data_IF_752046187139
#
_entry.id   IF_752046187139
#
_cell.length_a   1.000
_cell.length_b   1.000
_cell.length_c   1.000
_cell.angle_alpha   90.00
_cell.angle_beta   90.00
_cell.angle_gamma   90.00
#
_symmetry.space_group_name_H-M   'P 1'
#
loop_
_entity.id
_entity.type
_entity.pdbx_description
1 polymer ?
#
# COMPACT_ATOMS: atom_id res chain seq x y z
N UNK A 1 55.08 -33.29 -9.96
CA UNK A 1 54.73 -32.66 -11.29
C UNK A 1 53.06 -33.21 -10.97
N UNK A 2 52.06 -32.40 -10.95
CA UNK A 2 50.63 -32.95 -11.19
C UNK A 2 50.08 -31.56 -11.80
N UNK A 3 49.11 -31.83 -13.05
CA UNK A 3 48.34 -30.65 -13.56
C UNK A 3 47.60 -30.17 -13.11
N UNK A 4 47.47 -28.57 -12.95
CA UNK A 4 46.24 -27.74 -12.43
C UNK A 4 45.43 -28.11 -13.93
N UNK A 5 44.35 -28.20 -13.56
CA UNK A 5 42.90 -27.97 -14.02
C UNK A 5 42.08 -26.60 -13.98
N UNK A 6 42.06 -26.10 -15.14
CA UNK A 6 41.59 -24.45 -15.01
C UNK A 6 40.06 -24.87 -14.94
N UNK A 7 39.68 -23.92 -13.79
CA UNK A 7 37.97 -23.95 -13.74
C UNK A 7 37.64 -22.89 -14.22
N UNK A 8 36.41 -23.33 -14.97
CA UNK A 8 35.76 -22.42 -16.07
C UNK A 8 35.04 -21.43 -14.47
N UNK A 9 34.86 -20.30 -15.19
CA UNK A 9 33.91 -19.00 -14.39
C UNK A 9 32.43 -19.73 -14.47
N UNK A 10 31.91 -19.69 -13.78
CA UNK A 10 30.27 -20.00 -13.27
C UNK A 10 29.21 -18.74 -14.12
N UNK A 11 28.33 -18.77 -14.60
CA UNK A 11 27.59 -18.11 -15.19
C UNK A 11 26.83 -17.17 -14.11
N UNK A 12 27.10 -16.41 -14.33
CA UNK A 12 25.90 -15.21 -13.69
C UNK A 12 24.46 -15.61 -14.39
N UNK A 13 23.91 -15.62 -12.98
CA UNK A 13 22.30 -15.36 -13.73
C UNK A 13 21.77 -14.02 -13.58
N UNK A 14 21.66 -13.32 -14.55
CA UNK A 14 21.06 -11.67 -14.62
C UNK A 14 19.60 -11.88 -14.37
N UNK A 15 19.01 -11.59 -13.30
CA UNK A 15 17.49 -11.23 -13.41
C UNK A 15 17.17 -10.56 -13.82
N UNK A 16 16.97 -9.75 -14.96
CA UNK A 16 16.70 -8.80 -15.88
C UNK A 16 15.37 -8.80 -15.77
N UNK A 17 14.96 -7.89 -14.66
CA UNK A 17 13.77 -7.18 -14.38
C UNK A 17 13.56 -6.18 -15.97
N UNK A 18 12.92 -6.73 -16.57
CA UNK A 18 12.42 -5.61 -17.57
C UNK A 18 11.82 -4.36 -16.94
N UNK A 19 12.78 -3.30 -17.43
CA UNK A 19 11.82 -1.94 -16.93
C UNK A 19 11.00 -1.35 -17.76
N UNK A 20 9.63 -1.92 -17.84
CA UNK A 20 8.07 -0.93 -18.22
C UNK A 20 8.40 0.40 -18.37
N UNK A 21 9.13 1.13 -19.33
CA UNK A 21 8.97 2.31 -18.94
C UNK A 21 8.03 2.74 -20.02
N UNK A 22 6.38 2.69 -19.66
CA UNK A 22 5.49 3.39 -20.53
C UNK A 22 5.15 4.87 -19.56
N UNK A 23 5.89 5.74 -20.09
CA UNK A 23 4.86 6.82 -19.85
C UNK A 23 3.85 7.21 -20.13
N UNK A 24 2.58 7.17 -19.05
CA UNK A 24 1.24 7.74 -19.18
C UNK A 24 0.80 9.34 -18.82
N UNK A 25 -0.01 10.13 -19.46
CA UNK A 25 0.10 10.96 -19.90
C UNK A 25 -0.85 11.14 -18.85
N UNK A 26 -1.14 10.69 -17.79
CA UNK A 26 -1.91 11.26 -16.91
C UNK A 26 -1.01 11.08 -15.51
N UNK A 27 -0.68 12.04 -15.12
CA UNK A 27 -0.25 12.68 -13.80
C UNK A 27 -0.71 13.09 -13.01
N UNK A 28 -2.07 12.21 -12.94
CA UNK A 28 -3.01 12.04 -11.38
C UNK A 28 -1.70 11.95 -10.28
N UNK A 29 -1.52 12.75 -9.45
CA UNK A 29 -0.52 13.01 -8.25
C UNK A 29 -0.83 11.62 -7.64
N UNK A 30 -0.10 10.77 -7.68
CA UNK A 30 -0.45 9.19 -6.72
C UNK A 30 -0.44 9.58 -5.26
N UNK A 31 -1.85 9.04 -4.70
CA UNK A 31 -1.51 9.55 -3.35
C UNK A 31 -0.25 8.63 -2.69
N UNK A 32 0.52 9.45 -1.51
CA UNK A 32 1.71 9.79 -0.94
C UNK A 32 1.11 10.49 0.17
N UNK A 33 1.50 9.46 1.73
CA UNK A 33 0.98 9.93 3.31
C UNK A 33 1.92 10.59 3.77
N UNK A 34 3.23 10.39 3.33
CA UNK A 34 4.13 11.17 3.93
C UNK A 34 4.85 12.33 3.44
N UNK A 35 3.32 12.79 2.32
CA UNK A 35 3.74 14.05 1.39
C UNK A 35 2.52 14.81 2.10
N UNK A 36 0.92 14.05 2.25
CA UNK A 36 -0.17 14.21 3.06
C UNK A 36 0.25 15.20 4.13
N UNK A 37 1.07 14.02 5.23
CA UNK A 37 1.59 14.47 6.56
C UNK A 37 2.27 15.48 6.57
N UNK A 38 3.62 15.75 5.20
CA UNK A 38 4.06 17.20 5.35
C UNK A 38 3.07 17.92 5.29
N UNK A 39 2.54 18.43 4.97
CA UNK A 39 1.63 19.39 4.09
C UNK A 39 0.45 19.85 5.72
N UNK A 40 0.32 18.90 6.30
CA UNK A 40 -0.38 18.99 7.78
C UNK A 40 0.40 18.94 8.76
N UNK A 41 1.40 20.34 8.38
CA UNK A 41 2.53 19.91 9.42
C UNK A 41 2.66 20.73 10.74
N UNK A 42 0.75 21.09 11.21
CA UNK A 42 0.40 20.75 12.66
C UNK A 42 -0.14 19.74 13.27
N UNK A 43 0.40 18.64 12.46
CA UNK A 43 0.25 17.19 13.06
C UNK A 43 1.16 16.41 13.08
N UNK A 44 1.94 15.87 14.71
CA UNK A 44 2.84 15.27 14.86
C UNK A 44 3.30 13.65 14.99
N UNK A 45 4.09 13.28 14.49
CA UNK A 45 4.19 12.06 13.77
C UNK A 45 5.30 11.65 15.08
N UNK A 46 4.68 10.34 15.94
CA UNK A 46 5.74 9.62 16.85
C UNK A 46 5.90 8.55 16.53
N UNK A 47 6.70 7.96 17.03
CA UNK A 47 7.25 6.72 16.77
C UNK A 47 7.09 5.93 18.01
N UNK A 48 6.31 4.95 18.15
CA UNK A 48 5.88 4.22 19.18
C UNK A 48 6.42 2.84 19.15
N UNK A 49 6.82 2.31 20.44
CA UNK A 49 8.01 1.18 20.76
C UNK A 49 6.28 0.51 21.56
N UNK A 50 5.50 0.64 22.20
CA UNK A 50 4.74 -0.09 23.04
C UNK A 50 3.12 0.54 22.40
N UNK A 51 2.47 0.02 21.63
CA UNK A 51 0.94 0.36 21.33
C UNK A 51 0.16 -1.23 21.62
N UNK A 52 -0.79 -1.05 22.15
CA UNK A 52 -1.42 -2.52 22.44
C UNK A 52 -1.24 -3.55 21.38
N UNK A 53 -1.30 -4.40 21.86
CA UNK A 53 -1.52 -5.73 21.14
C UNK A 53 -2.29 -5.54 19.53
N UNK A 54 -1.75 -6.17 18.73
CA UNK A 54 -2.68 -5.87 17.65
C UNK A 54 -2.81 -4.41 16.74
N UNK A 55 -2.28 -3.35 17.32
CA UNK A 55 -2.13 -2.19 16.84
C UNK A 55 -1.20 -1.43 16.38
N UNK A 56 -1.70 -1.19 15.21
CA UNK A 56 0.03 -0.32 14.40
C UNK A 56 0.06 1.08 14.22
N UNK A 57 -1.01 1.64 14.47
CA UNK A 57 -1.02 2.79 14.48
C UNK A 57 -2.33 3.81 15.15
N UNK A 58 -1.87 4.64 15.88
CA UNK A 58 -3.25 5.34 16.04
C UNK A 58 -3.23 6.88 16.00
N UNK A 59 -4.59 8.01 16.12
CA UNK A 59 -4.85 9.23 16.55
C UNK A 59 -5.63 9.59 17.32
N UNK A 60 -4.78 10.62 17.78
CA UNK A 60 -5.93 12.15 18.49
C UNK A 60 -6.22 12.89 18.25
N UNK A 61 -6.64 13.11 16.38
CA UNK A 61 -6.63 14.15 15.96
C UNK A 61 -5.44 15.47 15.85
N UNK A 62 -4.43 15.31 16.37
CA UNK A 62 -3.56 16.04 16.45
C UNK A 62 -1.62 15.26 16.33
N UNK A 63 -1.69 13.88 17.30
CA UNK A 63 -0.41 13.52 17.21
C UNK A 63 -1.08 11.66 16.10
N UNK A 64 0.29 11.44 15.39
CA UNK A 64 -0.06 10.45 14.99
C UNK A 64 1.01 9.08 15.45
N UNK A 65 0.11 8.38 16.32
CA UNK A 65 1.51 7.62 16.85
C UNK A 65 1.70 5.99 15.87
N UNK A 66 3.09 6.03 15.10
CA UNK A 66 2.68 4.46 14.65
C UNK A 66 4.11 3.46 15.10
N UNK A 67 3.97 1.90 15.10
CA UNK A 67 4.40 0.77 15.77
C UNK A 67 6.26 1.35 14.86
N UNK A 68 7.10 1.26 15.95
CA UNK A 68 8.51 1.21 15.42
C UNK A 68 8.51 0.00 14.49
N UNK A 69 7.64 -1.00 14.82
CA UNK A 69 8.18 -2.72 14.24
C UNK A 69 8.01 -2.94 12.98
N UNK A 70 6.83 -1.64 12.34
CA UNK A 70 6.05 -1.91 11.11
C UNK A 70 6.80 -2.00 9.94
N UNK A 71 7.06 -2.62 9.18
CA UNK A 71 7.51 -2.56 7.44
C UNK A 71 6.72 -1.55 6.87
N UNK A 72 7.95 -0.77 5.97
CA UNK A 72 7.45 0.46 5.15
C UNK A 72 6.30 0.01 4.18
N UNK A 73 5.66 -0.85 3.71
CA UNK A 73 4.25 -1.68 3.31
C UNK A 73 2.80 -0.99 4.54
N UNK A 74 3.06 -1.76 5.67
CA UNK A 74 2.55 -1.34 7.10
C UNK A 74 2.08 -0.18 7.23
N UNK A 75 3.35 0.89 7.45
CA UNK A 75 3.35 2.29 7.69
C UNK A 75 3.17 2.94 6.72
N UNK A 76 2.86 2.82 5.29
CA UNK A 76 2.32 3.43 4.22
C UNK A 76 0.93 3.44 4.56
N UNK A 77 0.17 1.92 4.43
CA UNK A 77 -1.07 2.01 5.10
C UNK A 77 -1.62 2.35 6.14
N UNK A 78 -1.23 1.89 7.33
CA UNK A 78 -1.49 2.48 8.37
C UNK A 78 -1.47 4.48 8.74
N UNK A 79 -0.49 4.55 8.11
CA UNK A 79 -0.52 6.31 8.29
C UNK A 79 -1.08 6.75 7.09
N UNK A 80 -1.71 6.60 6.18
CA UNK A 80 -2.61 7.07 5.25
C UNK A 80 -4.16 6.82 5.72
N UNK A 81 -4.73 5.36 7.09
CA UNK A 81 -5.61 5.07 7.94
C UNK A 81 -5.81 6.19 8.89
N UNK A 82 -4.59 6.76 9.37
CA UNK A 82 -4.85 7.66 10.69
C UNK A 82 -4.83 9.28 9.71
N UNK A 83 -4.14 9.19 8.86
CA UNK A 83 -4.51 10.60 8.02
C UNK A 83 -6.00 10.76 7.85
N UNK A 84 -7.17 9.54 7.53
CA UNK A 84 -8.59 9.58 6.70
C UNK A 84 -9.29 9.86 7.90
N UNK A 85 -8.89 9.43 9.59
CA UNK A 85 -9.42 9.16 11.34
C UNK A 85 -9.28 11.06 11.32
N UNK A 86 -7.94 11.82 10.85
CA UNK A 86 -8.33 12.98 11.34
C UNK A 86 -8.74 14.15 10.51
N UNK A 87 -8.80 13.64 9.11
CA UNK A 87 -9.54 14.60 7.98
C UNK A 87 -11.20 14.16 8.33
N UNK A 88 -11.58 13.18 8.99
CA UNK A 88 -12.80 12.74 9.26
C UNK A 88 -12.88 13.63 10.87
N UNK A 89 -12.16 14.16 10.99
CA UNK A 89 -12.23 14.89 12.75
C UNK A 89 -12.56 14.20 13.69
N UNK A 90 -12.14 13.10 13.36
CA UNK A 90 -11.95 11.66 14.83
C UNK A 90 -10.64 11.81 15.22
N UNK A 91 -10.79 12.00 16.65
CA UNK A 91 -10.05 12.62 18.08
C UNK A 91 -9.68 11.00 18.98
N UNK A 92 -10.29 9.94 18.54
CA UNK A 92 -10.57 8.63 19.71
C UNK A 92 -11.23 7.61 18.45
N UNK A 93 -11.00 6.38 19.29
CA UNK A 93 -11.58 5.18 19.16
C UNK A 93 -13.12 5.22 18.30
N UNK A 94 -13.17 4.77 17.00
CA UNK A 94 -14.55 5.23 16.51
C UNK A 94 -15.57 3.75 17.24
N UNK A 95 -16.45 3.68 16.28
CA UNK A 95 -17.37 2.66 16.10
C UNK A 95 -17.08 1.90 14.83
N UNK A 96 -17.00 0.03 15.06
CA UNK A 96 -16.64 -0.79 13.61
C UNK A 96 -17.58 -0.53 12.39
N UNK A 97 -18.55 0.11 12.60
CA UNK A 97 -18.81 0.64 10.86
C UNK A 97 -18.12 2.32 10.83
N UNK A 98 -17.67 2.75 11.55
CA UNK A 98 -17.03 4.16 11.10
C UNK A 98 -15.47 3.49 10.60
N UNK A 99 -14.80 3.03 11.74
CA UNK A 99 -13.27 2.31 10.92
C UNK A 99 -13.89 1.61 9.76
N UNK A 100 -14.63 1.02 9.11
CA UNK A 100 -14.71 0.46 7.87
C UNK A 100 -15.13 1.25 6.91
N UNK A 101 -15.26 2.00 7.24
CA UNK A 101 -15.51 3.68 6.60
C UNK A 101 -13.84 3.99 6.05
N UNK A 102 -13.40 4.09 7.16
CA UNK A 102 -11.97 4.56 7.36
C UNK A 102 -10.87 3.76 6.32
N UNK A 103 -11.26 2.43 6.46
CA UNK A 103 -10.39 1.40 5.79
C UNK A 103 -10.77 1.71 4.57
N UNK A 104 -12.08 1.90 3.97
CA UNK A 104 -12.22 2.34 2.30
C UNK A 104 -11.63 3.48 2.03
N UNK A 105 -11.90 4.14 2.38
CA UNK A 105 -11.61 5.62 1.83
C UNK A 105 -9.67 5.11 2.38
N UNK A 106 -9.00 4.89 2.97
CA UNK A 106 -7.64 4.36 2.92
C UNK A 106 -7.16 3.84 1.97
N UNK A 107 -7.99 2.44 1.73
CA UNK A 107 -7.63 2.18 0.55
C UNK A 107 -7.79 2.54 -0.98
N UNK A 108 -8.91 3.29 -1.03
CA UNK A 108 -9.11 4.01 -2.25
C UNK A 108 -8.08 5.07 -2.40
N UNK A 109 -7.39 5.98 -1.92
CA UNK A 109 -6.23 6.56 -2.45
C UNK A 109 -5.00 5.20 -2.34
N UNK A 110 -4.53 4.61 -1.97
CA UNK A 110 -4.04 3.77 -1.69
C UNK A 110 -3.86 3.25 -3.15
N UNK A 111 -4.90 2.50 -4.06
CA UNK A 111 -4.96 1.56 -4.75
C UNK A 111 -5.87 2.15 -5.72
N UNK A 112 -5.54 2.75 -6.61
CA UNK A 112 -5.90 3.34 -7.79
C UNK A 112 -6.82 2.20 -8.53
N UNK A 113 -7.99 2.69 -9.38
CA UNK A 113 -8.59 1.66 -10.71
C UNK A 113 -7.76 1.64 -11.36
N UNK A 114 -6.84 2.40 -11.96
CA UNK A 114 -5.68 2.08 -13.13
C UNK A 114 -5.02 0.76 -12.54
N UNK A 115 -4.40 1.24 -11.10
CA UNK A 115 -3.31 0.28 -10.66
C UNK A 115 -3.82 -1.30 -10.46
N UNK A 116 -4.93 -1.81 -10.05
CA UNK A 116 -6.06 -2.70 -10.19
C UNK A 116 -5.97 -3.55 -11.71
N UNK A 117 -6.07 -2.27 -12.62
CA UNK A 117 -6.05 -3.32 -14.05
C UNK A 117 -4.79 -2.94 -14.63
N UNK A 118 -3.75 -2.71 -14.08
CA UNK A 118 -2.29 -3.07 -14.41
C UNK A 118 -1.95 -4.44 -13.90
N UNK A 119 -2.24 -4.12 -12.42
CA UNK A 119 -1.84 -5.95 -11.65
C UNK A 119 -2.93 -6.95 -11.50
N UNK A 120 -3.92 -6.77 -11.57
CA UNK A 120 -4.97 -7.73 -11.22
C UNK A 120 -4.84 -8.72 -11.75
N UNK A 121 -4.90 -8.58 -13.51
CA UNK A 121 -4.33 -9.84 -14.36
C UNK A 121 -3.24 -10.46 -14.22
N UNK A 122 -2.04 -10.09 -13.45
CA UNK A 122 -0.80 -10.99 -13.62
C UNK A 122 -0.42 -11.37 -12.59
N UNK A 123 -1.29 -11.02 -11.75
CA UNK A 123 -0.85 -11.63 -9.72
C UNK A 123 -1.30 -12.63 -9.53
N UNK A 124 -1.08 -13.66 -9.14
CA UNK A 124 -1.18 -15.00 -8.70
C UNK A 124 -1.91 -15.45 -7.68
N UNK A 125 -2.23 -14.68 -6.48
CA UNK A 125 -2.20 -14.76 -5.13
C UNK A 125 -2.45 -13.06 -4.64
N UNK A 126 -3.79 -13.26 -4.13
CA UNK A 126 -3.88 -12.14 -3.17
C UNK A 126 -2.62 -11.11 -2.24
N UNK A 127 -1.91 -11.95 -2.01
CA UNK A 127 -0.46 -11.47 -1.44
C UNK A 127 0.75 -10.88 -2.69
N UNK A 128 0.21 -11.42 -3.40
CA UNK A 128 1.53 -11.28 -4.74
C UNK A 128 0.94 -9.83 -4.79
N UNK A 129 -0.33 -9.99 -5.31
CA UNK A 129 -0.95 -8.51 -5.65
C UNK A 129 -1.10 -7.12 -4.90
N UNK A 130 -1.22 -7.87 -3.39
CA UNK A 130 -0.68 -6.42 -2.28
C UNK A 130 1.14 -5.91 -2.41
N UNK A 131 1.68 -6.87 -2.69
CA UNK A 131 2.78 -6.73 -2.74
C UNK A 131 3.68 -6.19 -3.94
N UNK A 132 3.07 -6.01 -5.47
CA UNK A 132 2.90 -5.23 -6.38
C UNK A 132 2.35 -4.22 -6.23
N UNK A 133 1.22 -4.02 -5.52
CA UNK A 133 0.59 -2.40 -4.96
C UNK A 133 1.02 -1.74 -4.14
N UNK A 134 2.27 -2.35 -2.82
CA UNK A 134 2.78 -1.95 -2.23
C UNK A 134 2.23 -1.47 -0.95
N UNK A 135 1.12 -2.30 -0.79
CA UNK A 135 0.19 -2.32 0.40
C UNK A 135 0.07 -3.65 1.57
N UNK A 136 -1.04 -4.00 2.51
CA UNK A 136 -1.05 -4.78 2.91
C UNK A 136 -2.43 -5.69 2.66
N UNK A 137 -2.62 -6.64 3.03
CA UNK A 137 -3.73 -7.86 2.33
C UNK A 137 -5.26 -7.10 2.73
N UNK A 138 -5.39 -6.58 4.29
CA UNK A 138 -6.01 -6.20 4.93
C UNK A 138 -6.63 -4.44 3.91
N UNK A 139 -5.75 -3.95 3.52
CA UNK A 139 -6.28 -3.08 2.47
C UNK A 139 -6.36 -3.02 1.30
N UNK A 140 -5.48 -4.15 0.69
CA UNK A 140 -6.18 -4.62 -0.49
C UNK A 140 -7.40 -5.26 -0.51
N UNK A 141 -7.70 -6.22 0.48
CA UNK A 141 -9.12 -6.89 0.67
C UNK A 141 -10.00 -5.76 0.96
N UNK A 142 -10.18 -4.60 1.46
CA UNK A 142 -10.95 -3.68 2.12
C UNK A 142 -11.41 -2.75 0.60
N UNK A 143 -10.50 -2.16 -0.35
CA UNK A 143 -10.36 -2.18 -1.62
C UNK A 143 -11.18 -2.78 -2.63
N UNK A 144 -11.10 -4.04 -2.59
CA UNK A 144 -11.67 -5.01 -3.24
C UNK A 144 -13.18 -5.34 -3.19
N UNK A 145 -13.61 -5.48 -1.77
CA UNK A 145 -15.00 -5.66 -1.29
C UNK A 145 -15.95 -4.61 -1.49
N UNK A 146 -15.22 -3.43 -2.04
CA UNK A 146 -15.71 -2.03 -1.98
C UNK A 146 -15.91 -1.37 -3.18
N UNK A 147 -15.34 -1.88 -4.60
CA UNK A 147 -15.66 -1.43 -5.80
C UNK A 147 -16.38 -1.38 -5.82
N UNK A 148 -17.07 0.12 -6.66
CA UNK A 148 -18.01 0.87 -7.32
C UNK A 148 -18.50 -0.13 -8.19
N UNK A 149 -19.93 0.14 -8.77
CA UNK A 149 -20.25 -0.62 -9.97
C UNK A 149 -19.25 0.02 -10.97
N UNK A 150 -19.23 0.89 -11.39
CA UNK A 150 -18.64 1.24 -12.85
C UNK A 150 -16.80 0.62 -12.19
N UNK A 151 -16.38 0.90 -11.68
CA UNK A 151 -15.05 -0.18 -11.58
C UNK A 151 -15.33 -1.33 -11.66
N UNK A 152 -16.00 -1.93 -11.29
CA UNK A 152 -15.79 -3.50 -11.67
C UNK A 152 -16.47 -3.95 -12.80
N UNK A 153 -17.24 -3.11 -13.75
CA UNK A 153 -17.26 -3.04 -14.84
C UNK A 153 -16.07 -2.63 -15.43
N UNK A 154 -15.18 -2.09 -15.14
CA UNK A 154 -13.60 -1.34 -15.49
C UNK A 154 -13.02 -2.72 -15.65
N UNK A 155 -12.71 -3.11 -14.72
CA UNK A 155 -12.00 -4.46 -14.43
C UNK A 155 -12.68 -6.03 -15.24
N UNK A 156 -13.86 -5.96 -15.23
CA UNK A 156 -14.13 -7.38 -15.85
C UNK A 156 -14.00 -7.31 -17.26
N UNK A 157 -13.65 -5.78 -18.09
CA UNK A 157 -13.55 -5.19 -19.39
C UNK A 157 -11.54 -6.11 -19.43
N UNK A 158 -10.93 -5.60 -18.86
CA UNK A 158 -9.52 -6.27 -18.80
C UNK A 158 -9.44 -7.86 -18.71
N UNK A 159 -9.88 -8.39 -17.28
CA UNK A 159 -9.93 -9.85 -17.25
C UNK A 159 -10.51 -10.67 -18.03
N UNK A 160 -11.81 -9.80 -19.00
CA UNK A 160 -11.59 -10.72 -20.56
C UNK A 160 -11.30 -11.03 -21.88
N UNK A 161 -10.16 -9.95 -21.59
CA UNK A 161 -9.18 -9.77 -22.90
C UNK A 161 -7.77 -10.85 -22.45
#
# INVERSE_FOLDING_TARGET
>A
MRAKKAKTPGTTKTSSAKRFTHGHPYASTMWHPWRALREASEIELIWAENLPDGVLGATNGKQIWLSSKQFQTERRCTLTHELVHIELGHDGCQPVAVEKQVCVEAARRLITIDQLRTWLPWALSMEELAECLWVDEDTLKARLENLTAEELQELSTVLSD
#
